data_IF_573258597945
#
_entry.id   IF_573258597945
#
_cell.length_a   1.000
_cell.length_b   1.000
_cell.length_c   1.000
_cell.angle_alpha   90.00
_cell.angle_beta   90.00
_cell.angle_gamma   90.00
#
_symmetry.space_group_name_H-M   'P 1'
#
loop_
_entity.id
_entity.type
_entity.pdbx_description
1 polymer ?
#
# COMPACT_ATOMS: atom_id res chain seq x y z
N UNK A 1 -29.77 1.28 -0.42
CA UNK A 1 -28.49 2.20 -1.06
C UNK A 1 -29.08 3.44 -0.93
N UNK A 2 -28.92 4.30 0.53
CA UNK A 2 -29.32 5.45 0.69
C UNK A 2 -28.11 6.92 0.92
N UNK A 3 -28.01 7.91 0.44
CA UNK A 3 -27.67 8.91 1.16
C UNK A 3 -28.39 9.49 1.97
N UNK A 4 -27.56 10.23 3.41
CA UNK A 4 -27.86 11.00 4.08
C UNK A 4 -28.00 12.73 4.08
N UNK A 5 -27.15 12.69 3.21
CA UNK A 5 -26.90 14.24 2.70
C UNK A 5 -28.33 14.48 1.94
N UNK A 6 -28.36 13.81 0.90
CA UNK A 6 -29.19 14.09 0.13
C UNK A 6 -30.60 14.08 0.28
N UNK A 7 -30.91 13.18 1.67
CA UNK A 7 -32.11 12.94 2.28
C UNK A 7 -32.45 14.12 3.11
N UNK A 8 -31.34 14.62 3.57
CA UNK A 8 -31.45 15.79 4.59
C UNK A 8 -31.39 17.20 3.97
N UNK A 9 -30.77 17.17 2.87
CA UNK A 9 -30.83 18.03 2.13
C UNK A 9 -33.01 18.66 1.54
N UNK A 10 -33.34 17.54 1.15
CA UNK A 10 -34.79 17.13 0.33
C UNK A 10 -35.57 17.35 2.04
N UNK A 11 -35.04 17.50 3.15
CA UNK A 11 -35.81 18.20 3.91
C UNK A 11 -35.87 19.41 5.13
N UNK A 12 -34.68 19.94 4.27
CA UNK A 12 -34.89 21.29 4.78
C UNK A 12 -35.64 22.30 4.79
N UNK A 13 -36.08 23.43 5.72
CA UNK A 13 -37.46 23.95 6.12
C UNK A 13 -37.30 25.17 4.96
N UNK A 14 -38.64 25.05 4.11
CA UNK A 14 -38.42 26.29 2.85
C UNK A 14 -38.79 27.52 3.68
N UNK A 15 -37.67 28.62 3.41
CA UNK A 15 -37.69 30.16 3.12
C UNK A 15 -38.76 30.37 2.54
N UNK A 16 -39.91 30.82 3.19
CA UNK A 16 -41.14 31.47 2.40
C UNK A 16 -40.45 32.54 1.80
N UNK A 17 -40.39 32.79 -0.03
CA UNK A 17 -39.91 33.42 -0.73
C UNK A 17 -39.34 33.41 -1.38
N UNK A 18 -37.80 32.46 -1.50
CA UNK A 18 -37.25 32.47 -2.29
C UNK A 18 -36.92 31.28 -3.55
N UNK A 19 -38.21 32.05 -4.64
CA UNK A 19 -38.31 31.43 -5.63
C UNK A 19 -38.74 29.79 -6.02
N UNK A 20 -38.83 29.49 -7.05
CA UNK A 20 -38.48 27.82 -6.79
C UNK A 20 -37.55 27.09 -6.33
N UNK A 21 -37.69 25.58 -5.73
CA UNK A 21 -37.05 24.85 -5.07
C UNK A 21 -35.43 24.25 -5.48
N UNK A 22 -34.05 24.64 -5.49
CA UNK A 22 -33.10 23.68 -5.69
C UNK A 22 -33.59 22.66 -6.04
N UNK A 23 -33.08 22.24 -6.99
CA UNK A 23 -33.37 20.54 -7.85
C UNK A 23 -34.76 20.82 -8.39
N UNK A 24 -35.70 21.70 -8.32
CA UNK A 24 -36.79 21.16 -9.02
C UNK A 24 -36.86 21.44 -10.40
N UNK A 25 -36.08 21.92 -11.34
CA UNK A 25 -36.14 21.74 -12.60
C UNK A 25 -34.64 22.26 -13.47
N UNK A 26 -34.80 22.06 -14.19
CA UNK A 26 -33.43 21.91 -15.39
C UNK A 26 -32.51 23.29 -15.34
N UNK A 27 -33.39 24.08 -15.09
CA UNK A 27 -32.79 25.77 -14.50
C UNK A 27 -32.40 26.30 -13.62
N UNK A 28 -33.29 25.49 -12.64
CA UNK A 28 -32.58 25.18 -11.39
C UNK A 28 -31.72 23.81 -10.63
N UNK A 29 -30.89 23.86 -10.58
CA UNK A 29 -30.56 21.95 -10.80
C UNK A 29 -30.00 22.17 -9.25
N UNK A 30 -29.62 21.02 -8.59
CA UNK A 30 -28.32 21.45 -7.65
C UNK A 30 -27.37 21.17 -8.10
N UNK A 31 -26.75 22.32 -7.57
CA UNK A 31 -24.94 22.36 -7.54
C UNK A 31 -24.20 22.14 -6.97
N UNK A 32 -23.60 20.59 -7.31
CA UNK A 32 -22.38 20.05 -6.37
C UNK A 32 -21.42 21.06 -6.70
N UNK A 33 -20.95 21.65 -5.92
CA UNK A 33 -19.34 21.99 -6.23
C UNK A 33 -18.19 21.29 -5.52
N UNK A 34 -17.23 21.13 -5.96
CA UNK A 34 -16.02 20.46 -5.77
C UNK A 34 -16.17 18.94 -6.43
N UNK A 35 -16.94 18.58 -6.92
CA UNK A 35 -17.44 17.42 -7.71
C UNK A 35 -17.20 17.69 -9.34
N UNK A 36 -16.09 16.85 -10.06
CA UNK A 36 -16.19 16.74 -11.40
C UNK A 36 -17.36 15.88 -11.94
N UNK A 37 -17.64 16.73 -12.80
CA UNK A 37 -19.30 15.56 -13.48
C UNK A 37 -18.43 14.23 -13.86
N UNK A 38 -17.24 13.91 -14.40
CA UNK A 38 -16.78 12.52 -14.64
C UNK A 38 -16.92 11.60 -13.37
N UNK A 39 -16.65 12.38 -12.12
CA UNK A 39 -16.39 11.50 -11.06
C UNK A 39 -18.08 11.10 -10.40
N UNK A 40 -18.67 12.67 -10.42
CA UNK A 40 -20.13 11.77 -10.43
C UNK A 40 -20.87 10.65 -11.15
N UNK A 41 -20.64 10.75 -12.29
CA UNK A 41 -21.28 9.77 -13.32
C UNK A 41 -20.08 8.41 -13.39
N UNK A 42 -19.17 8.19 -13.02
CA UNK A 42 -18.44 7.06 -12.53
C UNK A 42 -19.01 6.73 -10.95
N UNK A 43 -19.66 7.51 -10.16
CA UNK A 43 -20.33 6.63 -8.98
C UNK A 43 -21.43 6.60 -9.56
N UNK A 44 -22.24 7.14 -10.19
CA UNK A 44 -23.54 6.69 -10.50
C UNK A 44 -23.23 5.28 -11.42
N UNK A 45 -22.62 5.27 -12.39
CA UNK A 45 -22.34 3.57 -12.94
C UNK A 45 -21.98 2.94 -11.96
N UNK A 46 -21.48 2.69 -10.92
CA UNK A 46 -20.86 1.78 -9.75
C UNK A 46 -22.19 1.68 -9.10
N UNK A 47 -23.12 3.17 -8.73
CA UNK A 47 -24.21 2.91 -7.50
C UNK A 47 -25.36 1.96 -8.60
N UNK A 48 -25.28 2.09 -9.86
CA UNK A 48 -27.01 1.39 -10.82
C UNK A 48 -26.56 0.16 -11.08
N UNK A 49 -24.56 -0.03 -11.65
CA UNK A 49 -24.87 -1.78 -11.66
C UNK A 49 -24.83 -2.30 -10.27
N UNK A 50 -24.28 -1.68 -9.25
CA UNK A 50 -24.54 -2.99 -7.76
C UNK A 50 -25.98 -3.06 -7.46
N UNK A 51 -27.41 -1.99 -7.74
CA UNK A 51 -28.32 -1.99 -7.51
C UNK A 51 -29.19 -2.93 -8.57
N UNK A 52 -28.71 -2.95 -9.71
CA UNK A 52 -29.69 -2.73 -10.99
C UNK A 52 -29.11 -4.93 -11.98
N UNK A 53 -28.13 -4.76 -11.80
CA UNK A 53 -27.48 -5.91 -12.07
C UNK A 53 -27.44 -6.89 -11.94
N UNK A 54 -28.30 -8.03 -12.41
CA UNK A 54 -28.17 -9.86 -11.90
C UNK A 54 -26.94 -9.94 -11.82
N UNK A 55 -25.74 -9.73 -12.58
CA UNK A 55 -24.38 -10.12 -12.76
C UNK A 55 -23.55 -9.29 -11.88
N UNK A 56 -23.77 -8.15 -10.91
CA UNK A 56 -22.71 -7.14 -10.27
C UNK A 56 -21.82 -7.23 -10.66
N UNK A 57 -21.41 -6.35 -12.09
CA UNK A 57 -20.11 -6.23 -12.77
C UNK A 57 -19.14 -5.13 -11.90
N UNK A 58 -17.86 -5.81 -11.27
CA UNK A 58 -17.00 -5.35 -11.19
C UNK A 58 -16.97 -4.15 -11.67
N UNK A 59 -16.89 -3.01 -11.03
CA UNK A 59 -16.41 -1.69 -10.88
C UNK A 59 -14.42 -1.60 -11.62
N UNK A 60 -14.50 -1.06 -12.63
CA UNK A 60 -13.30 -0.46 -12.91
C UNK A 60 -12.21 0.06 -11.95
N UNK A 61 -11.43 -0.74 -11.58
CA UNK A 61 -10.59 -0.47 -10.38
C UNK A 61 -9.99 1.13 -10.68
N UNK A 62 -10.14 2.31 -11.76
CA UNK A 62 -9.98 3.24 -11.80
C UNK A 62 -10.83 4.13 -11.20
N UNK A 63 -12.01 3.50 -10.92
CA UNK A 63 -13.46 4.06 -10.55
C UNK A 63 -13.47 3.95 -9.16
N UNK A 64 -12.74 3.07 -8.54
CA UNK A 64 -13.06 3.08 -7.33
C UNK A 64 -12.50 3.88 -6.62
N UNK A 65 -11.50 4.82 -6.65
CA UNK A 65 -10.69 5.59 -5.21
C UNK A 65 -12.28 6.64 -5.64
N UNK A 66 -12.03 7.00 -6.69
CA UNK A 66 -12.92 8.65 -6.84
C UNK A 66 -14.26 7.85 -6.57
N UNK A 67 -15.15 7.17 -6.77
CA UNK A 67 -16.63 6.69 -6.30
C UNK A 67 -16.80 6.42 -5.31
N UNK A 68 -15.59 5.72 -4.10
CA UNK A 68 -15.40 5.84 -2.65
C UNK A 68 -15.47 7.45 -1.94
N UNK A 69 -14.69 8.17 -2.43
CA UNK A 69 -14.51 9.52 -2.36
C UNK A 69 -15.66 10.09 -2.22
N UNK A 70 -16.05 10.11 -3.28
CA UNK A 70 -17.77 10.52 -3.52
C UNK A 70 -18.86 9.76 -2.29
N UNK A 71 -18.64 8.38 -2.58
CA UNK A 71 -19.78 8.04 -1.84
C UNK A 71 -19.61 8.22 -0.19
N UNK A 72 -18.24 8.83 0.33
CA UNK A 72 -17.64 9.33 1.71
C UNK A 72 -18.06 10.80 1.64
N UNK A 73 -17.77 11.53 0.60
CA UNK A 73 -18.87 12.68 0.78
C UNK A 73 -19.93 12.70 0.86
N UNK A 74 -20.52 11.73 0.15
CA UNK A 74 -22.01 12.11 0.34
C UNK A 74 -22.83 11.33 0.61
N UNK A 75 -21.62 10.72 2.17
CA UNK A 75 -22.58 9.65 3.02
C UNK A 75 -23.41 8.55 2.58
N UNK A 76 -22.98 7.72 1.78
CA UNK A 76 -23.49 6.50 1.19
C UNK A 76 -23.22 5.18 2.14
N UNK A 77 -23.28 5.02 3.32
CA UNK A 77 -22.72 4.01 3.78
C UNK A 77 -22.64 2.33 3.58
N UNK A 78 -23.83 2.00 2.50
CA UNK A 78 -23.89 0.86 2.24
C UNK A 78 -23.33 0.94 0.86
N UNK A 79 -22.82 2.12 0.24
CA UNK A 79 -21.54 1.68 -1.14
C UNK A 79 -20.20 1.97 -0.55
N UNK A 80 -19.91 2.34 0.14
CA UNK A 80 -18.39 2.71 1.06
C UNK A 80 -18.52 1.40 1.37
N UNK A 81 -19.57 0.25 1.98
CA UNK A 81 -19.22 -1.19 2.52
C UNK A 81 -19.17 -2.28 1.19
N UNK A 82 -19.27 -1.95 -0.23
CA UNK A 82 -18.92 -2.23 -0.70
C UNK A 82 -18.12 -1.98 -1.78
N UNK A 83 -17.52 -0.98 -1.93
CA UNK A 83 -16.59 -0.09 -2.58
C UNK A 83 -15.00 -0.61 -1.46
N UNK A 84 -14.90 -0.54 -0.45
CA UNK A 84 -14.11 -0.82 0.58
C UNK A 84 -13.11 -2.22 0.29
N UNK A 85 -14.28 -3.37 -0.02
CA UNK A 85 -13.38 -4.52 -0.17
C UNK A 85 -12.53 -4.80 -1.94
N UNK A 86 -13.66 -3.70 -2.28
CA UNK A 86 -13.16 -3.68 -3.82
C UNK A 86 -11.57 -2.82 -3.96
N UNK A 87 -11.74 -1.56 -3.12
CA UNK A 87 -10.58 -0.63 -3.00
C UNK A 87 -9.17 -2.04 -2.81
N UNK A 88 -9.45 -2.44 -1.68
CA UNK A 88 -8.22 -3.61 -0.72
C UNK A 88 -8.07 -4.02 -1.54
N UNK A 89 -8.80 -4.88 -2.94
CA UNK A 89 -8.20 -5.50 -3.67
C UNK A 89 -7.35 -5.45 -5.15
N UNK A 90 -7.82 -3.87 -5.01
CA UNK A 90 -7.39 -3.26 -6.74
C UNK A 90 -6.19 -2.36 -6.41
N UNK A 91 -6.23 -2.09 -5.26
CA UNK A 91 -5.04 -0.77 -5.00
C UNK A 91 -3.67 -1.90 -4.71
N UNK A 92 -2.84 -1.12 -4.99
CA UNK A 92 -1.55 -1.55 -4.96
C UNK A 92 -1.27 -0.95 -3.38
N UNK A 93 0.63 -1.75 -2.67
CA UNK A 93 0.31 -1.08 -1.11
C UNK A 93 0.72 0.21 -1.06
N UNK A 94 1.27 1.17 -1.85
CA UNK A 94 1.43 2.56 -1.73
C UNK A 94 -0.18 3.20 -1.85
N UNK A 95 -0.81 2.54 -2.97
CA UNK A 95 -1.91 3.88 -2.96
C UNK A 95 -2.85 3.22 -1.62
N UNK A 96 -2.72 1.81 -1.19
CA UNK A 96 -3.50 1.38 0.17
C UNK A 96 -3.57 2.60 1.18
N UNK A 97 -2.03 2.54 1.09
CA UNK A 97 -1.38 3.48 2.27
C UNK A 97 -2.36 5.12 2.34
N UNK A 98 -1.96 5.31 1.12
CA UNK A 98 -2.86 6.99 0.61
C UNK A 98 -4.09 6.65 0.68
N UNK A 99 -4.52 6.11 0.48
CA UNK A 99 -6.13 5.57 0.68
C UNK A 99 -6.68 5.82 2.13
N UNK A 100 -5.80 4.54 2.91
CA UNK A 100 -5.95 4.61 4.56
C UNK A 100 -5.57 5.69 5.24
N UNK A 101 -5.02 6.61 4.98
CA UNK A 101 -4.52 8.27 5.54
C UNK A 101 -5.84 8.95 5.03
N UNK A 102 -6.23 9.04 3.75
CA UNK A 102 -7.58 9.90 3.11
C UNK A 102 -8.46 9.43 4.09
N UNK A 103 -8.82 7.93 4.14
CA UNK A 103 -10.43 7.88 4.91
C UNK A 103 -9.92 7.01 6.46
N UNK A 104 -8.77 7.06 6.95
CA UNK A 104 -8.77 6.69 8.57
C UNK A 104 -8.53 5.19 8.54
N UNK A 105 -8.40 4.46 8.14
CA UNK A 105 -7.88 2.80 7.52
C UNK A 105 -6.90 2.67 8.24
N UNK A 106 -6.85 2.29 9.23
CA UNK A 106 -5.75 2.34 9.99
C UNK A 106 -4.90 0.41 10.25
N UNK A 107 -5.89 -0.26 9.54
CA UNK A 107 -5.66 -1.46 9.52
C UNK A 107 -5.15 -1.92 8.44
N UNK A 108 -4.59 -1.23 7.17
CA UNK A 108 -4.43 -1.40 5.86
C UNK A 108 -2.34 -1.11 5.74
N UNK A 109 -2.13 0.14 6.66
CA UNK A 109 -0.53 0.48 7.21
C UNK A 109 0.38 -0.67 7.58
N UNK A 110 0.10 -1.62 7.94
CA UNK A 110 0.79 -2.42 9.09
C UNK A 110 0.99 -3.94 7.89
N UNK A 111 0.19 -4.08 7.75
CA UNK A 111 0.13 -5.19 5.94
C UNK A 111 0.73 -4.15 4.58
N UNK A 112 0.78 -3.01 4.36
CA UNK A 112 0.96 -2.55 3.16
C UNK A 112 2.69 -1.86 3.26
N UNK A 113 3.00 -1.47 4.30
CA UNK A 113 4.35 -1.16 4.77
C UNK A 113 5.15 -2.18 4.83
N UNK A 114 4.82 -3.85 5.70
CA UNK A 114 5.55 -4.58 5.55
C UNK A 114 6.19 -5.34 4.04
N UNK A 115 4.70 -5.13 3.09
CA UNK A 115 4.83 -5.73 1.51
C UNK A 115 5.93 -4.82 0.63
N UNK A 116 5.90 -3.61 1.40
CA UNK A 116 6.90 -2.69 0.17
C UNK A 116 8.58 -3.18 0.93
N UNK A 117 8.19 -2.88 2.42
CA UNK A 117 9.97 -3.09 2.73
C UNK A 117 9.99 -4.55 2.29
N UNK A 118 9.65 -5.62 2.45
CA UNK A 118 9.79 -7.15 1.47
C UNK A 118 9.95 -7.34 -0.11
N UNK A 119 9.11 -6.61 -0.68
CA UNK A 119 9.25 -6.22 -1.89
C UNK A 119 10.36 -6.03 -2.86
N UNK A 120 11.30 -6.61 -3.55
CA UNK A 120 12.28 -7.05 -4.66
C UNK A 120 12.18 -5.35 -5.49
N UNK A 121 11.95 -4.79 -5.48
CA UNK A 121 11.59 -3.40 -6.55
C UNK A 121 11.74 -2.17 -5.43
N UNK A 122 12.50 -0.97 -6.33
CA UNK A 122 12.50 -0.28 -5.26
C UNK A 122 11.73 0.70 -5.41
N UNK A 123 11.48 2.03 -4.37
CA UNK A 123 10.50 2.89 -4.25
C UNK A 123 11.00 3.94 -5.75
N UNK A 124 10.16 3.86 -6.57
CA UNK A 124 10.09 4.86 -7.91
C UNK A 124 9.69 6.33 -7.40
N UNK A 125 9.78 7.54 -7.70
CA UNK A 125 9.44 8.60 -7.43
C UNK A 125 8.23 9.16 -7.09
N UNK A 126 6.79 8.48 -7.86
CA UNK A 126 5.64 8.61 -7.32
C UNK A 126 5.21 8.17 -6.11
N UNK A 127 5.88 7.00 -5.67
CA UNK A 127 5.57 5.84 -4.88
C UNK A 127 6.07 7.06 -3.69
N UNK A 128 7.30 7.38 -3.68
CA UNK A 128 8.25 8.28 -2.46
C UNK A 128 7.01 9.64 -2.16
N UNK A 129 6.12 10.18 -3.40
CA UNK A 129 5.51 11.25 -3.04
C UNK A 129 4.54 11.13 -2.09
N UNK A 130 3.82 9.81 -2.72
CA UNK A 130 2.71 9.18 -1.95
C UNK A 130 2.89 8.89 -0.37
N UNK A 131 3.73 8.28 0.17
CA UNK A 131 4.51 7.90 0.78
C UNK A 131 4.59 9.20 2.52
N UNK A 132 5.66 9.70 1.44
CA UNK A 132 5.84 10.99 2.25
C UNK A 132 7.38 10.93 2.58
N UNK A 133 8.14 11.77 3.39
CA UNK A 133 9.67 11.50 3.67
C UNK A 133 9.72 10.46 5.23
N UNK A 134 8.94 10.82 5.83
CA UNK A 134 8.56 9.80 6.97
C UNK A 134 8.55 7.87 6.78
N UNK A 135 7.92 8.00 5.83
CA UNK A 135 7.71 6.71 5.17
C UNK A 135 8.29 5.89 4.68
N UNK A 136 8.93 7.03 3.32
CA UNK A 136 10.33 6.52 3.18
C UNK A 136 11.43 6.20 3.57
N UNK A 137 12.03 7.06 4.26
CA UNK A 137 12.79 6.56 5.56
C UNK A 137 13.02 5.71 6.08
N UNK A 138 11.55 5.14 6.71
CA UNK A 138 11.35 4.14 7.62
C UNK A 138 11.42 2.70 6.24
N UNK A 139 10.74 3.07 5.11
CA UNK A 139 11.23 1.79 4.07
C UNK A 139 12.62 1.38 3.64
N UNK A 140 13.37 2.55 3.75
CA UNK A 140 14.69 2.38 3.51
C UNK A 140 15.22 1.72 4.73
N UNK A 141 15.52 2.35 5.89
CA UNK A 141 15.76 1.80 6.87
C UNK A 141 15.78 0.12 6.98
N UNK A 142 14.44 -0.63 6.73
CA UNK A 142 13.84 -1.38 7.01
C UNK A 142 14.40 -2.29 6.08
N UNK A 143 14.95 -1.95 4.68
CA UNK A 143 15.39 -2.67 3.64
C UNK A 143 16.80 -2.46 3.85
N UNK A 144 17.52 -1.64 4.01
CA UNK A 144 18.76 -2.14 4.62
C UNK A 144 18.74 -2.70 5.94
N UNK A 145 18.26 -2.63 7.00
CA UNK A 145 18.28 -3.76 7.88
C UNK A 145 18.18 -4.86 7.12
N UNK A 146 17.30 -5.40 6.34
CA UNK A 146 16.74 -6.83 5.61
C UNK A 146 17.78 -7.27 4.95
N UNK A 147 17.95 -6.53 4.05
CA UNK A 147 18.41 -6.81 2.78
C UNK A 147 20.06 -6.84 2.51
N UNK A 148 20.39 -6.06 3.37
CA UNK A 148 22.22 -6.20 4.11
C UNK A 148 22.59 -6.80 5.24
N UNK A 149 21.86 -7.81 5.67
CA UNK A 149 22.11 -8.88 5.83
C UNK A 149 22.92 -10.02 5.35
N UNK A 150 24.28 -9.89 5.04
CA UNK A 150 25.48 -10.38 4.46
C UNK A 150 25.48 -11.72 5.33
N UNK A 151 25.91 -12.95 4.68
CA UNK A 151 26.32 -14.02 5.33
C UNK A 151 27.64 -13.51 6.25
N UNK A 152 27.04 -13.67 7.38
CA UNK A 152 28.37 -13.19 8.61
C UNK A 152 29.51 -14.54 8.86
N UNK A 153 30.40 -13.64 8.16
CA UNK A 153 31.71 -14.61 7.96
C UNK A 153 32.61 -14.33 9.42
N UNK A 154 32.76 -15.45 9.99
CA UNK A 154 34.28 -15.37 11.13
C UNK A 154 34.99 -15.29 10.41
N UNK A 155 36.02 -14.08 10.99
CA UNK A 155 37.15 -14.01 10.46
C UNK A 155 38.26 -15.58 10.35
N UNK A 156 39.54 -15.28 9.75
CA UNK A 156 40.14 -16.47 9.51
C UNK A 156 39.73 -17.61 9.40
N UNK A 157 38.59 -17.58 8.26
CA UNK A 157 37.96 -18.74 8.25
C UNK A 157 38.13 -18.62 6.39
N UNK A 158 37.60 -19.94 6.44
CA UNK A 158 37.38 -20.25 4.57
C UNK A 158 36.02 -20.72 4.34
N UNK A 159 35.94 -19.92 2.80
CA UNK A 159 34.54 -20.42 2.22
C UNK A 159 34.48 -21.05 0.91
N UNK A 160 33.64 -21.81 0.91
CA UNK A 160 33.70 -22.24 -0.60
C UNK A 160 32.51 -21.20 -1.72
N UNK A 161 32.79 -21.03 -2.91
CA UNK A 161 32.19 -20.20 -3.94
C UNK A 161 30.39 -20.42 -4.10
N UNK A 162 30.02 -21.50 -3.56
CA UNK A 162 28.46 -21.49 -3.73
C UNK A 162 27.83 -20.93 -1.89
N UNK A 163 29.16 -20.52 -0.81
CA UNK A 163 28.49 -19.44 0.22
C UNK A 163 29.12 -18.52 0.03
N UNK A 164 29.72 -18.07 -0.86
CA UNK A 164 30.54 -16.55 -0.68
C UNK A 164 29.87 -15.38 -1.74
N UNK A 165 30.31 -16.27 -3.27
CA UNK A 165 29.98 -16.04 -4.87
C UNK A 165 31.22 -16.05 -4.59
N UNK A 166 32.52 -16.28 -4.04
CA UNK A 166 33.56 -15.98 -4.80
C UNK A 166 34.53 -17.52 -4.71
N UNK A 167 35.65 -17.33 -5.98
CA UNK A 167 36.36 -18.34 -5.76
C UNK A 167 37.71 -18.13 -5.38
N UNK A 168 38.12 -18.85 -4.22
CA UNK A 168 39.87 -18.90 -3.95
C UNK A 168 40.32 -19.72 -4.48
N UNK A 169 41.74 -19.73 -3.96
CA UNK A 169 42.31 -20.64 -4.01
C UNK A 169 42.71 -22.25 -3.30
N UNK A 170 42.37 -21.94 -1.92
CA UNK A 170 42.45 -22.70 -0.88
C UNK A 170 41.81 -23.76 -1.00
N UNK A 171 42.33 -24.83 -0.47
CA UNK A 171 41.61 -26.55 -0.59
C UNK A 171 41.94 -26.49 1.10
N UNK A 172 40.41 -26.70 1.18
CA UNK A 172 39.92 -26.62 2.71
C UNK A 172 38.53 -27.16 3.26
N UNK A 173 38.10 -27.60 4.56
CA UNK A 173 36.96 -27.43 4.87
C UNK A 173 35.89 -26.17 5.27
N UNK A 174 35.22 -25.46 4.31
CA UNK A 174 34.48 -24.52 4.16
C UNK A 174 33.25 -24.48 5.37
N UNK A 175 33.84 -23.30 6.06
CA UNK A 175 33.10 -22.84 7.47
C UNK A 175 31.93 -22.64 7.23
N UNK A 176 30.64 -22.66 6.23
CA UNK A 176 29.28 -22.44 5.68
C UNK A 176 28.89 -23.74 6.06
N UNK A 177 29.11 -24.65 4.95
CA UNK A 177 28.54 -25.59 4.49
C UNK A 177 29.22 -27.10 5.04
N UNK A 178 30.20 -26.95 5.61
CA UNK A 178 31.45 -28.33 6.41
C UNK A 178 31.57 -29.04 5.23
N UNK A 179 31.67 -28.96 4.11
CA UNK A 179 32.68 -29.59 3.05
C UNK A 179 33.61 -29.06 2.45
N UNK A 180 34.59 -30.52 2.70
CA UNK A 180 36.24 -30.02 2.18
C UNK A 180 35.93 -30.17 0.58
N UNK A 181 37.11 -29.80 0.31
CA UNK A 181 36.90 -29.23 -1.64
C UNK A 181 38.01 -28.06 -1.69
N UNK A 182 38.23 -28.12 -2.72
CA UNK A 182 39.35 -26.94 -3.78
C UNK A 182 38.14 -25.28 -3.67
N UNK A 183 39.53 -24.53 -4.14
CA UNK A 183 38.89 -23.29 -4.82
C UNK A 183 37.96 -22.16 -3.82
N UNK A 184 38.57 -22.57 -2.35
CA UNK A 184 38.29 -21.69 -1.45
C UNK A 184 38.58 -20.33 -0.90
N UNK A 185 38.17 -19.69 -0.65
CA UNK A 185 38.03 -17.66 -0.47
C UNK A 185 38.40 -17.74 1.46
N UNK A 186 39.95 -17.38 1.52
CA UNK A 186 40.20 -16.96 2.82
C UNK A 186 39.58 -15.42 3.60
N UNK A 187 38.65 -15.93 4.38
CA UNK A 187 38.21 -14.62 4.87
C UNK A 187 38.80 -13.60 5.97
N UNK A 188 39.70 -12.67 5.62
CA UNK A 188 41.10 -12.23 6.39
C UNK A 188 40.54 -11.13 7.25
N UNK A 189 39.26 -10.57 7.78
CA UNK A 189 38.84 -9.24 8.42
C UNK A 189 38.13 -8.43 7.15
N UNK A 190 38.08 -7.02 7.69
CA UNK A 190 36.94 -6.76 7.39
C UNK A 190 36.27 -6.26 6.04
N UNK A 191 35.36 -7.13 5.59
CA UNK A 191 34.92 -6.53 4.34
C UNK A 191 33.36 -7.56 4.31
N UNK A 192 32.70 -6.52 3.84
CA UNK A 192 31.50 -6.61 4.00
C UNK A 192 31.18 -7.71 2.62
N UNK A 193 30.71 -8.99 2.28
CA UNK A 193 30.53 -9.91 1.46
C UNK A 193 28.72 -9.37 1.09
N UNK A 194 28.09 -8.60 0.20
CA UNK A 194 26.83 -8.98 -0.12
C UNK A 194 26.56 -9.82 -0.77
N UNK A 195 25.89 -10.60 -0.66
CA UNK A 195 25.13 -11.92 -1.09
C UNK A 195 23.91 -11.04 -2.22
N UNK A 196 23.90 -11.54 -3.29
CA UNK A 196 22.26 -11.54 -4.21
C UNK A 196 22.11 -12.51 -3.60
N UNK A 197 21.18 -12.83 -3.05
CA UNK A 197 20.35 -13.98 -2.64
C UNK A 197 19.44 -13.67 -1.37
N UNK A 198 17.61 -14.38 -1.36
CA UNK A 198 16.88 -13.76 -0.54
C UNK A 198 16.76 -14.56 0.78
N UNK A 199 17.11 -13.71 1.96
CA UNK A 199 17.39 -14.37 3.29
C UNK A 199 15.58 -15.03 3.47
N UNK A 200 15.48 -15.93 3.38
CA UNK A 200 14.56 -16.60 4.30
C UNK A 200 14.67 -16.44 5.54
N UNK A 201 14.62 -15.93 6.43
CA UNK A 201 14.31 -15.69 7.85
C UNK A 201 14.82 -14.10 8.76
N UNK A 202 14.03 -12.90 8.27
CA UNK A 202 13.41 -12.24 9.36
C UNK A 202 12.27 -11.44 9.08
N UNK A 203 11.20 -12.22 8.69
CA UNK A 203 10.24 -11.58 8.22
C UNK A 203 9.07 -10.27 9.50
N UNK A 204 8.99 -11.87 10.27
CA UNK A 204 8.39 -11.47 11.66
C UNK A 204 9.03 -10.73 12.15
N UNK A 205 10.25 -10.17 12.19
CA UNK A 205 10.99 -8.95 12.79
C UNK A 205 10.56 -7.57 12.12
N UNK A 206 10.28 -7.73 10.68
CA UNK A 206 9.84 -6.49 9.39
C UNK A 206 8.21 -6.28 11.04
N UNK A 207 7.40 -7.05 10.22
CA UNK A 207 6.38 -6.98 10.73
C UNK A 207 6.13 -6.40 12.21
N UNK A 208 6.97 -6.74 13.04
CA UNK A 208 7.10 -6.58 14.40
C UNK A 208 7.70 -4.64 14.69
N UNK A 209 8.30 -4.50 14.01
CA UNK A 209 8.61 -3.14 13.53
C UNK A 209 7.84 -2.04 13.09
N UNK A 210 7.39 -2.68 12.17
CA UNK A 210 6.19 -1.93 10.76
C UNK A 210 5.11 -1.70 11.83
N UNK A 211 4.84 -2.53 12.70
CA UNK A 211 3.49 -2.75 13.73
C UNK A 211 3.81 -1.37 14.76
N UNK A 212 5.06 -1.97 15.73
CA UNK A 212 5.19 -0.18 16.47
C UNK A 212 5.74 1.01 15.74
N UNK A 213 6.22 1.29 14.57
CA UNK A 213 6.08 2.64 13.99
C UNK A 213 5.00 2.49 13.17
N UNK A 214 3.48 2.13 12.81
CA UNK A 214 2.67 2.50 12.66
C UNK A 214 1.25 2.80 13.74
N UNK A 215 1.99 2.17 14.86
CA UNK A 215 1.36 2.73 16.50
C UNK A 215 2.12 4.10 16.78
N UNK A 216 2.69 3.99 16.35
CA UNK A 216 3.42 5.59 16.57
C UNK A 216 2.79 7.06 15.72
N UNK A 217 2.03 6.23 15.49
CA UNK A 217 1.47 7.57 14.01
C UNK A 217 1.87 7.98 13.38
N UNK A 218 2.90 7.75 12.51
CA UNK A 218 3.87 8.70 11.60
C UNK A 218 3.55 8.05 10.42
N UNK A 219 2.28 7.44 10.49
CA UNK A 219 1.91 6.90 8.50
C UNK A 219 0.76 8.26 7.55
#
# INVERSE_FOLDING_TARGET
MKSEVFADMFKMPRVEGDGPEEGSSPERPIVMKGIAASDFAGLLKVLYASLFSANQPVPDATLVTPAFRLANMLNFAELRGHLLPLAEKNLNDVDKIEFAREFDIKEWFAPAYTRICQREEPLNTEEARKLGVDGVLFIMLMRELHRTSGLVLDTNNFYCGSCTGLSGVYSTICRGCGINGANRCHYSGPGTLMQNGINSTDVTSIEAKVKEWVETGHY
#
